data_IF_252824862048
#
_entry.id   IF_252824862048
#
_cell.length_a   1.000
_cell.length_b   1.000
_cell.length_c   1.000
_cell.angle_alpha   90.00
_cell.angle_beta   90.00
_cell.angle_gamma   90.00
#
_symmetry.space_group_name_H-M   'P 1'
#
loop_
_entity.id
_entity.type
_entity.pdbx_description
1 polymer ?
#
# COMPACT_ATOMS: atom_id res chain seq x y z
N UNK A 1 13.91 9.97 -17.60
CA UNK A 1 14.01 11.29 -17.24
C UNK A 1 14.37 12.26 -18.75
N UNK A 2 15.66 11.92 -19.32
CA UNK A 2 16.46 12.43 -20.39
C UNK A 2 15.12 11.94 -21.73
N UNK A 3 14.50 10.80 -21.73
CA UNK A 3 13.63 10.36 -22.50
C UNK A 3 12.28 10.99 -22.65
N UNK A 4 11.78 12.28 -21.73
CA UNK A 4 10.75 12.51 -21.57
C UNK A 4 9.68 11.89 -20.85
N UNK A 5 10.13 10.84 -20.03
CA UNK A 5 9.21 10.15 -19.16
C UNK A 5 8.78 10.72 -18.20
N UNK A 6 7.32 11.09 -18.15
CA UNK A 6 6.41 11.40 -17.04
C UNK A 6 5.55 10.90 -15.96
N UNK A 7 5.49 10.93 -15.25
CA UNK A 7 4.96 10.14 -14.04
C UNK A 7 4.11 11.05 -12.72
N UNK A 8 3.18 12.07 -12.97
CA UNK A 8 2.73 12.84 -12.05
C UNK A 8 0.95 12.76 -11.89
N UNK A 9 0.63 13.59 -10.90
CA UNK A 9 -1.09 13.88 -10.87
C UNK A 9 -1.41 14.36 -12.18
N UNK A 10 -0.51 15.86 -12.23
CA UNK A 10 -1.58 16.27 -13.48
C UNK A 10 -1.69 15.33 -15.15
N UNK A 11 -0.90 14.90 -15.32
CA UNK A 11 -0.60 13.65 -16.22
C UNK A 11 -1.53 12.34 -16.02
N UNK A 12 -2.09 12.48 -14.98
CA UNK A 12 -2.72 11.10 -14.20
C UNK A 12 -2.24 9.93 -14.50
N UNK A 13 -0.78 9.76 -14.30
CA UNK A 13 -0.14 8.50 -14.01
C UNK A 13 0.12 8.06 -12.54
N UNK A 14 0.20 6.85 -12.19
CA UNK A 14 -0.27 6.41 -10.86
C UNK A 14 1.76 5.52 -10.94
N UNK A 15 2.08 4.81 -10.00
CA UNK A 15 2.98 3.73 -10.14
C UNK A 15 2.18 2.56 -9.52
N UNK A 16 2.39 1.53 -10.42
CA UNK A 16 2.11 0.27 -10.16
C UNK A 16 2.90 -0.87 -9.85
N UNK A 17 2.89 -1.07 -8.69
CA UNK A 17 3.98 -2.21 -8.57
C UNK A 17 3.25 -3.83 -8.24
N UNK A 18 3.76 -4.83 -8.55
CA UNK A 18 3.23 -6.31 -9.33
C UNK A 18 4.32 -6.96 -7.87
N UNK A 19 3.98 -7.73 -7.21
CA UNK A 19 4.61 -8.97 -6.32
C UNK A 19 4.13 -10.10 -6.63
N UNK A 20 4.68 -11.10 -7.52
CA UNK A 20 4.38 -12.27 -7.24
C UNK A 20 4.02 -13.35 -6.46
N UNK A 21 2.74 -13.57 -6.74
CA UNK A 21 1.92 -14.15 -5.36
C UNK A 21 2.31 -15.46 -5.17
N UNK A 22 4.20 -16.28 -5.21
CA UNK A 22 4.17 -17.13 -5.10
C UNK A 22 4.37 -17.62 -3.60
N UNK A 23 4.25 -18.57 -2.80
CA UNK A 23 4.59 -18.68 -1.17
C UNK A 23 3.34 -17.60 -0.92
N UNK A 24 2.17 -17.30 -1.16
CA UNK A 24 1.44 -16.17 -0.63
C UNK A 24 0.10 -17.90 -0.23
N UNK A 25 -0.90 -17.43 0.46
CA UNK A 25 -1.83 -18.24 0.39
C UNK A 25 -3.09 -17.29 1.05
N UNK A 26 -4.50 -17.98 0.79
CA UNK A 26 -5.67 -17.37 1.56
C UNK A 26 -5.48 -16.63 2.45
N UNK A 27 -4.74 -17.19 3.46
CA UNK A 27 -4.20 -16.71 5.07
C UNK A 27 -3.73 -15.77 4.91
N UNK A 28 -2.36 -15.70 4.24
CA UNK A 28 -1.65 -14.57 3.96
C UNK A 28 -1.90 -13.26 3.24
N UNK A 29 -2.98 -13.83 2.17
CA UNK A 29 -3.64 -12.25 1.69
C UNK A 29 -4.77 -11.80 2.90
N UNK A 30 -5.17 -12.30 3.62
CA UNK A 30 -5.65 -12.11 4.38
C UNK A 30 -4.72 -11.35 5.51
N UNK A 31 -4.09 -11.47 5.78
CA UNK A 31 -3.55 -10.69 6.55
C UNK A 31 -2.89 -9.67 5.82
N UNK A 32 -2.58 -9.88 4.86
CA UNK A 32 -2.18 -8.55 3.82
C UNK A 32 -3.36 -7.44 3.60
N UNK A 33 -4.46 -7.96 3.49
CA UNK A 33 -5.44 -6.93 3.23
C UNK A 33 -5.36 -6.00 4.82
N UNK A 34 -5.43 -7.08 5.88
CA UNK A 34 -5.60 -6.29 6.97
C UNK A 34 -4.46 -5.28 7.55
N UNK A 35 -3.03 -5.70 7.23
CA UNK A 35 -2.05 -4.80 7.43
C UNK A 35 -2.12 -3.42 6.53
N UNK A 36 -2.80 -3.64 5.35
CA UNK A 36 -3.04 -2.56 4.65
C UNK A 36 -4.29 -1.74 5.27
N UNK A 37 -4.95 -2.46 5.61
CA UNK A 37 -6.34 -1.33 6.15
C UNK A 37 -6.18 -0.57 7.27
N UNK A 38 -5.08 -0.92 8.35
CA UNK A 38 -4.50 -0.41 9.51
C UNK A 38 -4.19 0.32 8.94
N UNK A 39 -3.48 0.66 7.94
CA UNK A 39 -2.24 1.88 7.39
C UNK A 39 -2.18 2.82 6.44
N UNK A 40 -3.45 2.55 6.00
CA UNK A 40 -3.51 3.44 4.67
C UNK A 40 -3.88 4.55 4.82
N UNK A 41 -4.49 5.06 5.93
CA UNK A 41 -4.14 7.02 6.20
C UNK A 41 -2.71 7.07 6.39
N UNK A 42 -2.24 6.18 7.43
CA UNK A 42 -0.75 6.88 7.52
C UNK A 42 0.13 6.57 6.33
N UNK A 43 -0.02 5.77 5.34
CA UNK A 43 0.52 5.29 3.86
C UNK A 43 -0.25 6.53 2.72
N UNK A 44 -1.05 6.84 2.94
CA UNK A 44 -1.83 8.06 2.55
C UNK A 44 -1.54 9.71 2.49
N UNK A 45 -1.01 9.79 3.88
CA UNK A 45 -0.35 11.11 4.33
C UNK A 45 1.05 11.03 4.14
N UNK A 46 1.77 10.14 4.44
CA UNK A 46 3.37 10.02 4.13
C UNK A 46 3.83 10.09 2.38
N UNK A 47 2.42 9.43 1.81
CA UNK A 47 3.52 9.58 0.48
C UNK A 47 2.46 10.94 -0.50
N UNK A 48 1.38 11.97 0.56
CA UNK A 48 0.61 13.02 0.12
C UNK A 48 -0.36 12.28 -1.52
N UNK A 49 -0.69 11.46 -0.94
CA UNK A 49 -1.20 10.79 -2.34
C UNK A 49 -2.52 12.06 -2.76
N UNK A 50 -3.04 11.91 -3.99
CA UNK A 50 -3.47 12.75 -4.49
C UNK A 50 -4.84 11.87 -4.88
N UNK A 51 -5.92 13.27 -3.91
CA UNK A 51 -7.26 12.68 -3.33
C UNK A 51 -8.25 12.30 -4.46
N UNK A 52 -7.87 12.99 -5.77
CA UNK A 52 -8.77 12.75 -6.69
C UNK A 52 -8.34 10.95 -7.31
N UNK A 53 -7.16 10.89 -7.51
CA UNK A 53 -6.38 9.65 -7.81
C UNK A 53 -6.72 8.55 -6.65
N UNK A 54 -6.62 8.77 -5.29
CA UNK A 54 -7.57 7.98 -4.61
C UNK A 54 -8.98 7.44 -4.41
N UNK A 55 -9.74 8.58 -5.43
CA UNK A 55 -11.54 8.54 -5.12
C UNK A 55 -11.54 7.76 -6.53
N UNK A 56 -11.14 7.82 -7.22
CA UNK A 56 -10.49 6.82 -8.77
C UNK A 56 -10.18 5.82 -8.72
N UNK A 57 -9.21 5.69 -8.66
CA UNK A 57 -7.94 4.73 -9.38
C UNK A 57 -7.52 3.59 -7.93
N UNK A 58 -7.50 4.01 -7.23
CA UNK A 58 -7.05 4.14 -5.57
C UNK A 58 -7.44 3.71 -4.35
N UNK A 59 -8.69 3.62 -4.24
CA UNK A 59 -9.51 3.72 -3.17
C UNK A 59 -9.07 2.59 -1.99
N UNK A 60 -9.18 2.84 -0.96
CA UNK A 60 -8.44 2.06 0.47
C UNK A 60 -9.33 1.10 0.59
N UNK A 61 -8.98 0.12 1.02
CA UNK A 61 -10.15 -1.12 0.96
C UNK A 61 -11.41 -1.51 1.74
N UNK A 62 -12.06 -1.45 0.61
CA UNK A 62 -13.50 -1.80 0.87
C UNK A 62 -14.01 -2.56 2.26
N UNK A 63 -14.61 -1.89 3.44
CA UNK A 63 -14.66 -1.95 4.72
C UNK A 63 -15.76 -3.66 4.53
N UNK A 64 -16.88 -3.84 3.95
CA UNK A 64 -17.55 -4.81 3.59
C UNK A 64 -16.93 -6.01 3.28
N UNK A 65 -15.84 -5.76 2.26
CA UNK A 65 -15.14 -6.76 1.34
C UNK A 65 -13.96 -7.63 2.94
N UNK A 66 -13.54 -6.60 3.63
CA UNK A 66 -12.89 -6.71 5.10
C UNK A 66 -13.52 -7.00 5.91
N UNK A 67 -14.77 -7.26 6.02
CA UNK A 67 -15.56 -7.91 7.59
C UNK A 67 -15.89 -9.10 6.95
N UNK A 68 -16.28 -9.70 5.50
CA UNK A 68 -16.88 -10.99 4.74
C UNK A 68 -15.56 -11.58 5.18
N UNK A 69 -14.10 -11.38 4.62
CA UNK A 69 -12.65 -11.89 4.57
C UNK A 69 -12.42 -12.20 5.80
N UNK A 70 -12.70 -11.82 6.99
CA UNK A 70 -12.37 -11.91 8.51
C UNK A 70 -13.35 -12.68 8.61
N UNK A 71 -14.92 -12.75 8.86
CA UNK A 71 -15.52 -13.63 8.78
C UNK A 71 -15.61 -14.76 8.31
N UNK A 72 -15.14 -15.29 7.10
CA UNK A 72 -15.13 -16.49 6.41
C UNK A 72 -13.68 -16.95 6.58
N UNK A 73 -12.75 -16.53 6.60
CA UNK A 73 -11.83 -16.83 6.76
C UNK A 73 -11.07 -17.78 5.88
N UNK A 74 -10.92 -17.56 4.39
CA UNK A 74 -10.94 -18.33 3.36
C UNK A 74 -10.16 -19.40 3.07
N UNK A 75 -9.82 -20.60 2.91
CA UNK A 75 -8.91 -21.65 2.58
C UNK A 75 -8.38 -21.57 1.51
N UNK A 76 -9.14 -21.40 0.26
CA UNK A 76 -8.73 -21.29 -0.93
C UNK A 76 -8.99 -20.36 -1.84
N UNK A 77 -8.16 -20.29 -2.95
CA UNK A 77 -7.86 -18.80 -3.81
C UNK A 77 -9.50 -18.74 -4.26
N UNK A 78 -9.86 -19.65 -4.42
CA UNK A 78 -11.54 -19.76 -5.23
C UNK A 78 -12.40 -18.95 -4.03
N UNK A 79 -12.08 -19.18 -2.90
CA UNK A 79 -12.84 -18.74 -1.44
C UNK A 79 -12.66 -17.62 -1.41
N UNK A 80 -11.19 -17.16 -1.36
CA UNK A 80 -11.09 -15.48 -1.47
C UNK A 80 -11.31 -14.75 -2.97
N UNK A 81 -11.45 -15.48 -3.83
CA UNK A 81 -12.28 -14.74 -5.29
C UNK A 81 -13.45 -14.77 -5.13
N UNK A 82 -14.32 -15.64 -4.72
CA UNK A 82 -15.87 -14.84 -4.09
C UNK A 82 -16.16 -13.95 -3.05
N UNK A 83 -15.17 -14.06 -2.66
CA UNK A 83 -15.14 -13.03 -1.41
C UNK A 83 -14.82 -11.24 -1.70
N UNK A 84 -13.63 -11.86 -2.61
CA UNK A 84 -13.10 -10.57 -3.43
C UNK A 84 -14.18 -9.98 -4.72
N UNK A 85 -15.25 -10.79 -5.47
CA UNK A 85 -15.97 -10.28 -5.97
C UNK A 85 -17.68 -10.05 -5.71
N UNK A 86 -17.89 -10.49 -4.34
CA UNK A 86 -19.22 -10.11 -3.85
C UNK A 86 -19.24 -8.94 -3.88
N UNK A 87 -20.61 -8.61 -4.35
CA UNK A 87 -21.19 -7.63 -4.83
C UNK A 87 -20.02 -6.50 -5.95
N UNK A 88 -19.39 -7.09 -6.51
CA UNK A 88 -18.86 -6.36 -7.55
C UNK A 88 -19.56 -6.54 -8.70
N UNK A 89 -19.86 -5.40 -9.87
CA UNK A 89 -20.56 -5.40 -11.17
C UNK A 89 -19.96 -6.23 -11.95
N UNK A 90 -19.85 -6.99 -12.59
CA UNK A 90 -19.07 -7.55 -14.43
C UNK A 90 -18.18 -8.62 -13.80
N UNK A 91 -17.77 -9.57 -15.14
CA UNK A 91 -17.26 -10.70 -14.79
C UNK A 91 -16.01 -10.77 -14.47
N UNK A 92 -15.37 -12.10 -13.58
CA UNK A 92 -14.21 -11.82 -12.93
C UNK A 92 -13.29 -12.18 -13.84
N UNK A 93 -12.99 -12.58 -15.27
CA UNK A 93 -12.63 -12.21 -16.18
C UNK A 93 -12.19 -11.39 -17.11
N UNK A 94 -12.88 -10.30 -16.84
CA UNK A 94 -12.76 -8.93 -17.83
C UNK A 94 -11.75 -8.34 -17.01
N UNK A 95 -10.76 -7.80 -17.76
CA UNK A 95 -9.69 -7.02 -17.45
C UNK A 95 -9.49 -5.81 -16.95
N UNK A 96 -10.43 -5.32 -17.29
CA UNK A 96 -10.79 -3.95 -16.36
C UNK A 96 -11.86 -4.13 -15.50
N UNK A 97 -12.07 -5.00 -14.67
CA UNK A 97 -13.02 -4.78 -13.48
C UNK A 97 -13.07 -4.55 -12.61
N UNK A 98 -13.98 -3.48 -12.25
CA UNK A 98 -13.90 -2.13 -11.40
C UNK A 98 -13.34 -2.68 -10.18
N UNK A 99 -13.28 -3.83 -9.65
CA UNK A 99 -12.56 -4.17 -8.42
C UNK A 99 -11.25 -4.23 -8.08
N UNK A 100 -10.58 -3.88 -9.36
CA UNK A 100 -9.22 -3.38 -9.50
C UNK A 100 -8.75 -2.08 -8.97
N UNK A 101 -9.73 -0.94 -8.76
CA UNK A 101 -9.59 0.08 -8.63
C UNK A 101 -9.14 0.50 -6.55
N UNK A 102 -8.34 -0.13 -6.17
CA UNK A 102 -7.85 -0.23 -5.16
C UNK A 102 -6.62 -0.17 -4.44
N UNK A 103 -6.18 0.31 -3.51
CA UNK A 103 -4.87 1.02 -2.92
C UNK A 103 -4.04 -0.77 -3.97
N UNK A 104 -4.65 -2.22 -2.65
CA UNK A 104 -4.36 -3.16 -2.56
C UNK A 104 -5.80 -3.83 -3.68
N UNK A 105 -4.75 -4.03 -4.61
CA UNK A 105 -5.62 -5.15 -5.78
C UNK A 105 -5.27 -6.56 -5.91
N UNK A 106 -5.94 -7.63 -5.93
CA UNK A 106 -6.46 -8.78 -5.36
C UNK A 106 -6.89 -9.45 -6.80
N UNK A 107 -7.90 -8.22 -7.87
CA UNK A 107 -7.99 -8.96 -8.83
C UNK A 107 -7.10 -9.38 -9.64
N UNK A 108 -6.14 -8.68 -9.49
CA UNK A 108 -4.54 -8.98 -9.98
C UNK A 108 -4.22 -10.77 -9.81
N UNK A 109 -4.63 -11.16 -8.57
CA UNK A 109 -3.91 -12.42 -8.26
C UNK A 109 -4.86 -13.68 -8.77
N UNK A 110 -6.13 -13.21 -9.41
CA UNK A 110 -6.69 -14.22 -10.33
C UNK A 110 -6.33 -14.02 -11.73
N UNK A 111 -6.02 -12.46 -11.97
CA UNK A 111 -6.01 -12.74 -13.66
C UNK A 111 -4.50 -13.18 -13.94
N UNK A 112 -3.63 -12.58 -12.84
CA UNK A 112 -2.14 -12.67 -13.17
C UNK A 112 -0.81 -12.93 -12.27
N UNK A 113 -1.92 -13.69 -11.46
CA UNK A 113 -0.96 -14.39 -10.59
C UNK A 113 0.09 -13.02 -9.55
N UNK A 114 -0.38 -12.26 -9.56
CA UNK A 114 0.61 -10.94 -8.87
C UNK A 114 -0.08 -10.66 -8.08
N UNK A 115 0.30 -10.18 -6.77
CA UNK A 115 -0.11 -8.90 -5.83
C UNK A 115 -0.16 -7.66 -6.42
N UNK A 116 -1.29 -6.43 -6.98
CA UNK A 116 -0.91 -5.53 -7.42
C UNK A 116 -1.09 -4.27 -6.21
N UNK A 117 0.06 -3.59 -6.17
CA UNK A 117 -0.33 -2.15 -4.69
C UNK A 117 0.10 -1.07 -5.94
N UNK A 118 -1.32 -0.14 -6.26
CA UNK A 118 -1.95 0.71 -6.44
C UNK A 118 -1.68 1.98 -6.13
N UNK A 119 -1.26 2.51 -5.09
CA UNK A 119 -1.28 3.24 -4.38
C UNK A 119 -0.20 4.54 -4.45
N UNK A 120 0.82 4.03 -4.88
CA UNK A 120 1.69 5.06 -5.75
C UNK A 120 1.91 5.89 -6.77
N UNK A 121 2.34 7.06 -6.18
CA UNK A 121 2.44 8.17 -7.08
C UNK A 121 3.77 9.06 -7.23
N UNK A 122 4.48 9.23 -8.05
CA UNK A 122 5.34 10.71 -7.74
C UNK A 122 5.56 11.80 -7.58
N UNK A 123 6.05 12.47 -6.92
CA UNK A 123 5.58 14.05 -6.55
C UNK A 123 5.18 14.86 -8.18
N UNK A 124 4.63 15.80 -7.54
CA UNK A 124 4.34 16.78 -8.97
C UNK A 124 5.70 17.92 -8.52
N UNK A 125 6.20 18.67 -9.85
CA UNK A 125 6.57 19.69 -9.62
C UNK A 125 6.39 20.96 -8.75
N UNK A 126 7.39 21.77 -7.96
CA UNK A 126 6.80 22.38 -7.05
C UNK A 126 8.46 22.60 -5.79
N UNK A 127 8.29 23.94 -5.04
CA UNK A 127 9.55 23.79 -4.35
C UNK A 127 10.66 23.59 -4.52
N UNK A 128 11.45 23.87 -5.80
CA UNK A 128 12.68 23.44 -6.20
C UNK A 128 12.86 22.12 -6.49
N UNK A 129 11.68 21.11 -6.78
CA UNK A 129 11.69 20.27 -6.63
C UNK A 129 11.31 19.94 -8.27
N UNK A 130 11.93 18.97 -9.37
CA UNK A 130 11.69 18.84 -10.46
C UNK A 130 10.67 17.69 -10.37
N UNK A 131 9.22 17.62 -10.70
CA UNK A 131 8.60 16.55 -11.00
C UNK A 131 9.02 15.60 -11.76
N UNK A 132 8.09 14.24 -11.62
CA UNK A 132 8.48 13.07 -12.23
C UNK A 132 9.32 11.88 -11.14
N UNK A 133 9.51 10.96 -12.22
CA UNK A 133 10.32 9.69 -12.03
C UNK A 133 11.70 10.07 -11.20
N UNK A 134 11.47 9.59 -9.78
CA UNK A 134 12.00 9.85 -9.06
C UNK A 134 12.98 8.11 -8.70
N UNK A 135 14.49 7.61 -8.54
CA UNK A 135 14.59 6.31 -8.48
C UNK A 135 14.48 6.37 -6.44
N UNK A 136 14.96 6.83 -5.84
CA UNK A 136 14.84 6.65 -4.49
C UNK A 136 13.35 6.09 -4.11
N UNK A 137 12.46 6.81 -4.92
CA UNK A 137 11.17 6.82 -4.40
C UNK A 137 10.57 5.40 -4.71
N UNK A 138 11.01 5.22 -5.89
CA UNK A 138 10.50 4.01 -6.85
C UNK A 138 11.55 3.02 -5.98
N UNK A 139 12.61 2.95 -5.70
CA UNK A 139 13.38 1.79 -4.65
C UNK A 139 12.48 1.64 -3.46
N UNK A 140 12.45 2.64 -2.60
CA UNK A 140 11.43 2.66 -1.66
C UNK A 140 9.98 2.23 -1.59
N UNK A 141 9.13 2.17 -2.82
CA UNK A 141 8.02 1.46 -2.94
C UNK A 141 8.27 0.16 -3.20
N UNK A 142 9.45 -0.16 -3.88
CA UNK A 142 9.48 -1.62 -4.14
C UNK A 142 9.87 -2.02 -3.21
N UNK A 143 10.55 -1.84 -1.99
CA UNK A 143 10.66 -2.42 -0.92
C UNK A 143 9.73 -1.94 0.00
N UNK A 144 8.80 -1.03 0.02
CA UNK A 144 7.62 -1.57 0.96
C UNK A 144 6.44 -2.75 0.42
N UNK A 145 6.51 -2.76 -0.50
CA UNK A 145 5.65 -3.87 -1.19
C UNK A 145 6.47 -5.44 -0.80
N UNK A 146 7.44 -5.54 -1.14
CA UNK A 146 8.29 -6.70 -0.98
C UNK A 146 8.33 -7.02 0.91
N UNK A 147 8.32 -5.44 1.36
CA UNK A 147 8.45 -6.21 3.56
C UNK A 147 7.05 -6.25 3.54
N UNK A 148 5.64 -5.69 3.03
CA UNK A 148 4.53 -6.16 2.93
C UNK A 148 3.93 -7.26 2.63
N UNK A 149 4.66 -7.98 1.92
CA UNK A 149 4.61 -9.35 1.46
C UNK A 149 5.34 -10.30 2.35
N UNK A 150 6.62 -10.08 2.80
CA UNK A 150 6.49 -10.88 3.70
C UNK A 150 6.24 -10.80 5.12
N UNK A 151 6.09 -9.53 5.55
CA UNK A 151 5.46 -9.94 6.95
C UNK A 151 3.99 -10.51 6.68
N UNK A 152 3.35 -10.32 5.86
CA UNK A 152 1.98 -11.00 5.42
C UNK A 152 1.81 -12.52 5.31
N UNK A 153 3.28 -13.17 4.94
CA UNK A 153 3.14 -14.62 4.89
C UNK A 153 3.69 -15.20 6.37
N UNK A 154 4.85 -14.33 7.18
CA UNK A 154 5.32 -14.65 8.66
C UNK A 154 4.11 -14.17 9.40
N UNK A 155 3.33 -13.33 9.63
CA UNK A 155 2.41 -13.61 10.84
C UNK A 155 1.81 -14.38 11.32
N UNK A 156 1.47 -14.71 12.17
CA UNK A 156 -0.21 -15.55 12.36
C UNK A 156 -1.44 -15.34 12.21
N UNK A 157 -1.45 -13.51 12.57
CA UNK A 157 -2.23 -12.90 11.85
C UNK A 157 -2.39 -11.58 12.04
N UNK A 158 -3.27 -10.67 11.52
CA UNK A 158 -3.09 -9.11 11.50
C UNK A 158 -4.27 -8.55 11.62
N UNK A 159 -4.73 -7.09 12.89
CA UNK A 159 -5.86 -6.89 13.01
C UNK A 159 -6.22 -5.87 11.74
N UNK A 160 -7.39 -5.52 10.91
CA UNK A 160 -7.53 -4.52 10.60
C UNK A 160 -7.94 -3.12 10.83
N UNK A 161 -7.93 -2.87 12.15
CA UNK A 161 -8.15 -1.72 13.17
C UNK A 161 -6.87 -1.16 12.73
N UNK A 162 -7.40 0.27 12.38
CA UNK A 162 -6.45 1.49 12.18
C UNK A 162 -6.41 2.02 14.02
N UNK A 163 -4.93 2.03 14.02
CA UNK A 163 -4.30 2.64 15.79
C UNK A 163 -4.90 4.51 15.26
N UNK A 164 -4.49 3.96 16.60
CA UNK A 164 -5.30 6.08 16.73
C UNK A 164 -3.34 6.26 17.46
N UNK A 165 -3.38 7.79 16.56
CA UNK A 165 -1.78 7.74 16.26
C UNK A 165 -1.59 9.77 16.33
N UNK A 166 -1.01 9.86 17.52
CA UNK A 166 -1.21 11.10 17.78
C UNK A 166 0.15 11.50 17.21
N UNK A 167 1.48 10.97 17.37
CA UNK A 167 2.26 11.22 16.05
C UNK A 167 2.65 10.52 14.93
N UNK A 168 2.22 10.56 13.93
CA UNK A 168 2.29 9.85 12.70
C UNK A 168 3.49 9.77 12.38
N UNK A 169 5.00 10.44 12.42
CA UNK A 169 6.26 10.00 12.39
C UNK A 169 6.73 9.17 13.31
N UNK A 170 6.18 9.13 14.35
CA UNK A 170 6.98 8.44 14.92
C UNK A 170 6.31 6.52 14.42
N UNK A 171 4.85 6.71 14.67
CA UNK A 171 4.16 5.63 14.38
C UNK A 171 4.77 5.24 12.97
N UNK A 172 4.67 5.75 11.63
CA UNK A 172 5.72 5.03 10.33
C UNK A 172 6.85 4.74 10.88
N UNK A 173 7.72 5.16 11.65
CA UNK A 173 9.19 4.89 11.73
C UNK A 173 9.30 3.72 12.55
N UNK A 174 8.42 3.93 13.72
CA UNK A 174 8.26 2.24 14.44
C UNK A 174 7.72 1.18 13.26
N UNK A 175 6.88 1.33 13.08
CA UNK A 175 6.21 0.44 11.67
C UNK A 175 7.49 -0.20 10.53
N UNK A 176 8.33 1.03 10.25
CA UNK A 176 8.99 0.78 9.06
C UNK A 176 10.49 -0.32 9.61
N UNK A 177 10.04 -0.22 10.98
CA UNK A 177 11.69 -1.03 11.78
C UNK A 177 10.85 -2.13 11.69
N UNK A 178 9.38 -2.74 12.16
CA UNK A 178 8.79 -3.75 12.19
C UNK A 178 8.81 -4.66 10.90
N UNK A 179 8.74 -4.07 10.08
CA UNK A 179 8.43 -4.29 8.87
C UNK A 179 10.00 -4.87 8.23
N UNK A 180 11.16 -4.80 9.05
CA UNK A 180 12.58 -4.73 8.56
C UNK A 180 13.43 -3.84 7.73
N UNK A 181 12.87 -2.19 7.62
CA UNK A 181 13.47 -1.40 7.20
C UNK A 181 14.72 -1.51 8.18
N UNK A 182 15.78 -1.89 8.70
CA UNK A 182 16.67 -1.66 9.08
C UNK A 182 18.50 -1.32 8.57
N UNK A 183 19.53 -0.75 9.19
CA UNK A 183 20.19 -0.42 8.22
C UNK A 183 20.33 0.80 7.14
N UNK A 184 21.35 1.00 6.42
CA UNK A 184 21.81 1.83 5.63
C UNK A 184 21.09 1.91 4.10
N UNK A 185 20.60 0.36 3.88
CA UNK A 185 19.98 0.19 2.98
C UNK A 185 19.19 0.66 2.52
N UNK A 186 18.16 0.70 4.00
CA UNK A 186 16.83 1.17 3.90
C UNK A 186 16.76 2.95 4.17
N UNK A 187 17.97 3.45 4.73
CA UNK A 187 17.62 4.68 4.71
C UNK A 187 17.38 5.74 3.81
N UNK A 188 17.12 5.86 2.76
CA UNK A 188 16.69 6.41 1.50
C UNK A 188 14.89 6.21 2.01
N UNK A 189 14.05 5.05 2.37
CA UNK A 189 12.96 4.39 2.28
C UNK A 189 12.46 5.26 3.87
N UNK A 190 13.33 5.15 5.09
CA UNK A 190 12.80 5.60 5.84
C UNK A 190 12.77 6.86 5.49
N UNK A 191 13.46 7.86 5.26
CA UNK A 191 13.33 9.04 5.25
C UNK A 191 12.35 9.89 3.85
N UNK A 192 11.99 9.14 2.83
CA UNK A 192 10.87 9.04 1.75
C UNK A 192 9.99 8.79 2.53
N UNK A 193 10.21 7.51 3.60
CA UNK A 193 8.09 7.45 3.87
C UNK A 193 8.01 8.25 5.31
N UNK A 194 9.24 8.61 5.90
CA UNK A 194 8.62 9.87 7.26
C UNK A 194 8.60 11.52 6.85
N UNK A 195 9.59 11.69 5.26
CA UNK A 195 9.53 12.97 5.66
C UNK A 195 8.32 14.03 5.61
N UNK A 196 7.09 13.60 5.09
CA UNK A 196 6.12 14.58 4.51
C UNK A 196 5.25 13.86 5.96
N UNK A 197 5.58 13.21 6.99
CA UNK A 197 4.56 13.16 8.33
C UNK A 197 5.16 13.69 9.19
N UNK A 198 3.98 14.79 9.71
CA UNK A 198 4.04 15.39 11.77
C UNK A 198 4.59 14.94 12.53
N UNK A 199 5.27 15.85 13.22
CA UNK A 199 5.89 14.86 14.08
C UNK A 199 7.61 14.48 14.73
N UNK A 200 8.23 13.93 15.56
CA UNK A 200 9.00 13.89 15.84
C UNK A 200 9.53 12.03 15.50
N UNK A 201 10.79 11.84 15.14
CA UNK A 201 10.80 10.12 14.56
C UNK A 201 11.42 9.95 16.57
N UNK A 202 11.28 10.66 17.05
CA UNK A 202 12.16 10.08 18.77
C UNK A 202 11.56 9.60 19.49
N UNK A 203 10.41 10.49 19.57
CA UNK A 203 9.52 10.85 21.15
C UNK A 203 7.91 10.36 20.36
N UNK A 204 7.19 9.24 21.02
CA UNK A 204 6.05 8.59 20.97
C UNK A 204 4.84 10.01 21.40
N UNK A 205 4.96 11.08 22.44
CA UNK A 205 4.29 12.39 22.48
C UNK A 205 5.00 13.30 21.85
N UNK A 206 5.76 13.48 21.42
CA UNK A 206 6.90 14.58 21.32
C UNK A 206 8.13 15.22 22.65
N UNK A 207 9.30 15.89 22.13
CA UNK A 207 10.02 16.41 23.25
C UNK A 207 9.20 16.95 24.50
N UNK A 208 9.52 16.47 25.61
CA UNK A 208 9.08 17.07 26.70
C UNK A 208 9.62 18.62 27.04
N UNK A 209 8.90 19.81 27.25
CA UNK A 209 9.11 21.35 27.35
C UNK A 209 10.29 21.04 27.95
#
# INVERSE_FOLDING_TARGET
RHKGAKSDPVHMCGVHIHIGLNGHTPKSLRNLANIMASHESLLISAMRLDRNRINRYCRTVDPSFLERLNRRKPKTMEQLADIWYEGVWGSRNQHYNDSRYRMLNYHACFTHKTIEFRCFQFANAGNGRKGGLHAGELKSYIQLCLALSQMAKTVASASPKQPQVENPKYAMRTWLLRLGFIGDEFATARDILTKNLEGDTAFRHGRAA
#
